data_IF_765619827900
#
_entry.id   IF_765619827900
#
_cell.length_a   1.000
_cell.length_b   1.000
_cell.length_c   1.000
_cell.angle_alpha   90.00
_cell.angle_beta   90.00
_cell.angle_gamma   90.00
#
_symmetry.space_group_name_H-M   'P 1'
#
loop_
_entity.id
_entity.type
_entity.pdbx_description
1 polymer ?
#
# COMPACT_ATOMS: atom_id res chain seq x y z
N UNK A 1 27.96 16.29 0.45
CA UNK A 1 28.01 15.30 0.00
C UNK A 1 27.40 14.95 -0.79
N UNK A 2 26.50 15.16 -2.03
CA UNK A 2 25.61 14.87 -2.82
C UNK A 2 25.36 13.71 -3.57
N UNK A 3 24.85 12.85 -2.74
CA UNK A 3 24.49 11.26 -3.35
C UNK A 3 23.88 11.55 -4.68
N UNK A 4 24.39 11.95 -5.68
CA UNK A 4 24.30 11.34 -7.04
C UNK A 4 22.48 10.71 -7.07
N UNK A 5 21.29 11.16 -8.08
CA UNK A 5 20.39 10.66 -7.90
C UNK A 5 20.44 9.32 -8.76
N UNK A 6 20.49 7.90 -8.06
CA UNK A 6 20.19 7.29 -8.94
C UNK A 6 18.85 7.37 -8.97
N UNK A 7 18.22 7.52 -10.97
CA UNK A 7 17.25 7.20 -11.14
C UNK A 7 16.59 5.81 -10.95
N UNK A 8 15.05 5.56 -9.76
CA UNK A 8 15.08 4.80 -9.52
C UNK A 8 13.92 3.84 -10.70
N UNK A 9 15.11 2.53 -10.72
CA UNK A 9 14.87 1.56 -11.90
C UNK A 9 13.45 0.97 -11.85
N UNK A 10 12.43 0.90 -10.49
CA UNK A 10 11.53 0.71 -10.52
C UNK A 10 10.22 1.71 -10.57
N UNK A 11 9.39 1.61 -12.17
CA UNK A 11 8.58 2.55 -12.28
C UNK A 11 7.37 2.16 -11.61
N UNK A 12 6.84 3.40 -10.45
CA UNK A 12 5.60 3.52 -9.88
C UNK A 12 6.66 3.07 -8.33
N UNK A 13 7.76 3.23 -8.23
CA UNK A 13 8.02 2.61 -7.00
C UNK A 13 7.67 3.95 -5.81
N UNK A 14 7.16 3.84 -4.51
CA UNK A 14 6.44 4.27 -3.50
C UNK A 14 7.20 5.25 -2.65
N UNK A 15 8.56 4.78 -2.83
CA UNK A 15 9.60 5.53 -1.62
C UNK A 15 9.81 7.03 -2.81
N UNK A 16 10.01 7.25 -4.43
CA UNK A 16 9.98 8.06 -5.23
C UNK A 16 8.47 8.76 -4.61
N UNK A 17 7.52 7.87 -5.25
CA UNK A 17 6.02 8.89 -5.02
C UNK A 17 5.96 9.66 -3.88
N UNK A 18 6.22 8.97 -2.61
CA UNK A 18 6.28 9.91 -1.19
C UNK A 18 7.41 11.04 -1.06
N UNK A 19 8.46 10.67 -1.75
CA UNK A 19 9.34 11.72 -1.61
C UNK A 19 9.10 12.98 -3.22
N UNK A 20 7.92 13.30 -3.46
CA UNK A 20 7.44 14.32 -4.29
C UNK A 20 7.52 15.23 -3.73
N UNK A 21 8.32 16.47 -4.05
CA UNK A 21 8.39 17.70 -3.04
C UNK A 21 6.97 18.55 -3.05
N UNK A 22 6.00 18.30 -4.07
CA UNK A 22 4.44 18.90 -4.08
C UNK A 22 3.51 18.29 -3.55
N UNK A 23 2.59 18.50 -2.59
CA UNK A 23 1.91 17.65 -2.05
C UNK A 23 0.42 17.25 -2.53
N UNK A 24 0.11 18.17 -3.83
CA UNK A 24 -0.87 17.95 -4.35
C UNK A 24 -0.72 16.38 -5.06
N UNK A 25 0.50 16.83 -5.70
CA UNK A 25 1.41 15.69 -6.51
C UNK A 25 1.53 14.40 -6.19
N UNK A 26 2.12 14.70 -5.02
CA UNK A 26 2.51 13.35 -4.16
C UNK A 26 0.91 12.63 -3.59
N UNK A 27 -0.24 13.53 -3.56
CA UNK A 27 -1.29 12.75 -3.05
C UNK A 27 -1.84 12.23 -4.55
N UNK A 28 -2.48 12.96 -5.37
CA UNK A 28 -2.30 12.22 -6.81
C UNK A 28 -1.81 10.83 -7.28
N UNK A 29 -0.62 10.88 -7.01
CA UNK A 29 0.15 9.54 -7.28
C UNK A 29 0.12 8.82 -6.26
N UNK A 30 -0.09 8.94 -5.18
CA UNK A 30 -0.26 7.65 -3.94
C UNK A 30 -1.80 6.89 -4.53
N UNK A 31 -2.56 8.00 -4.89
CA UNK A 31 -4.02 7.80 -4.84
C UNK A 31 -3.90 6.96 -6.47
N UNK A 32 -3.09 7.21 -7.62
CA UNK A 32 -3.01 6.25 -8.87
C UNK A 32 -2.29 5.02 -8.31
N UNK A 33 -1.08 5.46 -7.29
CA UNK A 33 -0.78 3.82 -6.71
C UNK A 33 -1.85 2.75 -6.29
N UNK A 34 -2.56 3.10 -5.76
CA UNK A 34 -3.16 2.13 -4.87
C UNK A 34 -4.48 2.05 -5.40
N UNK A 35 -4.63 2.68 -6.69
CA UNK A 35 -5.50 1.97 -7.81
C UNK A 35 -5.14 0.95 -8.85
N UNK A 36 -3.46 0.99 -8.97
CA UNK A 36 -2.57 0.15 -10.14
C UNK A 36 -2.30 -0.85 -9.44
N UNK A 37 -1.40 -0.82 -8.03
CA UNK A 37 -1.16 -1.95 -7.16
C UNK A 37 -1.85 -3.07 -7.24
N UNK A 38 -2.96 -3.43 -7.18
CA UNK A 38 -3.85 -4.64 -6.83
C UNK A 38 -4.15 -5.33 -8.53
N UNK A 39 -3.73 -4.40 -9.49
CA UNK A 39 -3.63 -4.96 -10.69
C UNK A 39 -2.43 -5.94 -11.65
N UNK A 40 -1.29 -5.26 -10.68
CA UNK A 40 0.21 -6.17 -10.85
C UNK A 40 0.27 -6.70 -10.51
N UNK A 41 1.17 -7.68 -11.34
CA UNK A 41 2.25 -9.09 -10.76
C UNK A 41 3.36 -9.02 -10.62
N UNK A 42 3.92 -7.58 -10.55
CA UNK A 42 5.25 -7.52 -10.40
C UNK A 42 6.18 -8.22 -9.03
N UNK A 43 7.22 -8.60 -9.11
CA UNK A 43 7.86 -9.22 -8.01
C UNK A 43 8.31 -8.01 -6.95
N UNK A 44 8.15 -7.03 -7.54
CA UNK A 44 8.84 -5.88 -5.97
C UNK A 44 7.25 -5.20 -5.87
N UNK A 45 6.27 -5.96 -5.72
CA UNK A 45 5.36 -5.29 -4.69
C UNK A 45 5.18 -5.66 -3.50
N UNK A 46 5.97 -6.57 -2.99
CA UNK A 46 6.09 -6.53 -1.35
C UNK A 46 6.75 -5.50 -0.67
N UNK A 47 7.92 -4.95 -1.20
CA UNK A 47 8.16 -4.26 -0.44
C UNK A 47 7.79 -2.55 -0.33
N UNK A 48 6.65 -2.09 -1.10
CA UNK A 48 5.66 -1.23 -0.88
C UNK A 48 4.98 -1.19 0.57
N UNK A 49 4.71 -2.57 0.15
CA UNK A 49 3.14 -3.10 0.80
C UNK A 49 3.97 -2.96 2.29
N UNK A 50 5.13 -3.86 2.54
CA UNK A 50 5.40 -3.72 3.71
C UNK A 50 6.00 -2.29 4.46
N UNK A 51 6.30 -1.11 3.74
CA UNK A 51 6.56 0.09 4.02
C UNK A 51 5.29 0.53 4.73
N UNK A 52 4.16 0.29 3.89
CA UNK A 52 2.61 1.21 3.97
C UNK A 52 2.61 0.51 5.47
N UNK A 53 2.85 -0.67 5.65
CA UNK A 53 2.48 -1.16 7.01
C UNK A 53 3.23 -0.49 8.17
N UNK A 54 4.57 -0.35 8.35
CA UNK A 54 5.52 0.17 8.81
C UNK A 54 5.01 1.53 9.17
N UNK A 55 4.72 2.51 8.58
CA UNK A 55 3.73 3.45 8.56
C UNK A 55 2.26 3.55 9.08
N UNK A 56 1.33 2.92 8.71
CA UNK A 56 0.57 1.95 9.66
C UNK A 56 0.50 2.16 11.29
N UNK A 57 1.38 1.45 11.50
CA UNK A 57 2.33 1.01 12.66
C UNK A 57 2.28 1.98 13.26
N UNK A 58 3.70 3.58 12.63
CA UNK A 58 3.56 4.56 13.29
C UNK A 58 3.29 5.46 13.47
N UNK A 59 2.00 5.73 12.85
CA UNK A 59 0.85 6.99 12.35
C UNK A 59 -0.43 6.04 12.61
N UNK A 60 -0.94 5.12 13.07
CA UNK A 60 -1.98 4.36 12.70
C UNK A 60 -3.89 5.52 13.40
N UNK A 61 -3.47 6.71 13.53
CA UNK A 61 -4.51 7.36 13.65
C UNK A 61 -4.48 8.76 12.66
N UNK A 62 -3.59 8.67 11.38
CA UNK A 62 -3.55 9.59 10.42
C UNK A 62 -4.30 8.94 9.47
N UNK A 63 -5.33 9.48 9.23
CA UNK A 63 -6.40 9.62 7.68
C UNK A 63 -5.84 9.80 6.69
N UNK A 64 -4.12 10.11 6.28
CA UNK A 64 -4.07 10.41 4.94
C UNK A 64 -4.31 9.53 4.13
N UNK A 65 -3.49 8.27 4.50
CA UNK A 65 -3.66 6.73 3.05
C UNK A 65 -5.26 6.08 3.28
N UNK A 66 -6.11 6.61 4.29
CA UNK A 66 -7.43 6.42 4.45
C UNK A 66 -8.58 6.69 3.22
N UNK A 67 -8.04 8.02 3.11
CA UNK A 67 -8.95 9.31 2.42
C UNK A 67 -8.30 8.99 1.06
N UNK A 68 -7.00 8.03 0.74
CA UNK A 68 -6.88 7.73 -0.33
C UNK A 68 -6.81 6.30 -1.04
N UNK A 69 -8.16 5.18 -0.41
CA UNK A 69 -8.89 4.99 -0.88
C UNK A 69 -7.46 3.40 -0.48
N UNK A 70 -6.63 3.19 0.74
CA UNK A 70 -5.73 2.36 1.21
C UNK A 70 -6.49 0.88 1.41
N UNK A 71 -7.65 1.10 2.41
CA UNK A 71 -8.34 -0.34 2.56
C UNK A 71 -9.41 -1.11 1.75
N UNK A 72 -9.37 -0.05 -0.02
CA UNK A 72 -9.77 -0.84 -1.33
C UNK A 72 -8.80 -1.66 -1.53
N UNK A 73 -7.28 -0.80 -1.72
CA UNK A 73 -5.90 -1.40 -2.25
C UNK A 73 -6.10 -2.75 -1.56
N UNK A 74 -5.82 -2.85 0.01
CA UNK A 74 -5.48 -3.41 0.79
C UNK A 74 -6.84 -5.09 0.35
N UNK A 75 -7.66 -4.73 0.61
CA UNK A 75 -8.91 -5.73 0.76
C UNK A 75 -8.63 -6.62 -0.76
N UNK A 76 -8.59 -5.58 -2.48
CA UNK A 76 -8.00 -5.73 -3.20
C UNK A 76 -6.67 -6.70 -3.15
N UNK A 77 -5.68 -6.57 -3.14
CA UNK A 77 -4.79 -7.44 -2.48
C UNK A 77 -4.98 -8.94 -2.13
N UNK A 78 -6.32 -8.74 -1.19
CA UNK A 78 -6.30 -10.04 0.26
C UNK A 78 -7.17 -11.04 -0.58
N UNK A 79 -8.04 -10.13 -1.79
CA UNK A 79 -8.61 -11.36 -2.97
C UNK A 79 -8.40 -11.78 -3.64
N UNK A 80 -7.50 -10.95 -4.28
CA UNK A 80 -6.35 -11.64 -5.16
C UNK A 80 -5.48 -12.67 -5.05
N UNK A 81 -4.99 -12.91 -3.46
CA UNK A 81 -4.44 -13.96 -2.70
C UNK A 81 -5.71 -14.82 -2.99
N UNK A 82 -6.50 -14.92 -2.67
CA UNK A 82 -7.88 -15.73 -2.40
C UNK A 82 -8.31 -16.61 -3.69
N UNK A 83 -8.36 -15.68 -4.41
CA UNK A 83 -8.78 -16.11 -6.19
C UNK A 83 -7.77 -16.42 -7.05
N UNK A 84 -6.37 -16.06 -7.05
CA UNK A 84 -5.93 -16.25 -8.00
C UNK A 84 -4.00 -17.05 -6.52
N UNK A 85 -4.52 -18.59 -6.61
CA UNK A 85 -4.00 -19.19 -6.30
C UNK A 85 -2.39 -19.29 -6.92
N UNK A 86 -2.06 -19.11 -8.47
CA UNK A 86 -0.82 -19.42 -9.19
C UNK A 86 -0.23 -18.49 -8.75
N UNK A 87 -0.37 -16.96 -8.75
CA UNK A 87 0.23 -15.47 -8.36
C UNK A 87 0.58 -15.61 -6.88
N UNK A 88 -0.29 -16.46 -6.18
CA UNK A 88 0.11 -16.30 -4.75
C UNK A 88 1.13 -17.22 -4.43
N UNK A 89 1.69 -18.08 -5.30
CA UNK A 89 2.36 -19.41 -4.70
C UNK A 89 3.88 -18.70 -6.02
N UNK A 90 3.81 -17.43 -5.83
CA UNK A 90 4.92 -17.03 -7.08
C UNK A 90 5.71 -16.48 -5.87
N UNK A 91 6.96 -16.48 -5.86
CA UNK A 91 7.86 -16.05 -4.70
C UNK A 91 7.71 -15.70 -3.60
N UNK A 92 7.20 -14.28 -3.38
CA UNK A 92 7.45 -13.51 -2.39
C UNK A 92 5.70 -12.82 -1.88
N UNK A 93 5.03 -13.38 -3.47
CA UNK A 93 3.34 -12.52 -3.13
C UNK A 93 2.58 -13.62 -1.86
N UNK A 94 3.34 -14.59 -1.31
CA UNK A 94 2.44 -15.04 -0.12
C UNK A 94 2.25 -14.30 0.98
N UNK A 95 3.33 -13.12 1.25
CA UNK A 95 3.88 -11.85 2.00
C UNK A 95 3.06 -10.76 1.82
N UNK A 96 1.89 -10.58 0.97
CA UNK A 96 1.67 -9.42 0.21
C UNK A 96 -0.22 -9.43 0.98
N UNK A 97 -0.64 -10.59 0.78
CA UNK A 97 -1.88 -10.40 1.65
C UNK A 97 -1.67 -10.25 3.23
N UNK A 98 -1.26 -10.83 3.52
CA UNK A 98 -0.08 -10.69 4.84
C UNK A 98 -0.07 -9.53 5.16
N UNK A 99 0.75 -8.83 4.94
CA UNK A 99 1.00 -7.25 5.13
C UNK A 99 -0.38 -6.69 5.06
N UNK A 100 -1.22 -6.79 3.77
CA UNK A 100 -2.27 -5.95 3.60
C UNK A 100 -3.39 -5.94 4.90
N UNK A 101 -3.37 -7.83 5.57
CA UNK A 101 -4.06 -7.39 6.42
C UNK A 101 -3.77 -6.81 7.33
N UNK A 102 -2.35 -6.51 7.92
CA UNK A 102 -1.95 -6.16 8.69
C UNK A 102 -2.20 -4.04 8.72
N UNK A 103 -1.84 -4.27 7.35
CA UNK A 103 -2.41 -2.41 7.44
C UNK A 103 -3.54 -2.15 8.03
N UNK A 104 -4.55 -2.89 7.44
CA UNK A 104 -6.33 -2.70 7.48
C UNK A 104 -6.25 -2.71 9.01
N UNK A 105 -5.73 -3.98 9.73
CA UNK A 105 -5.51 -4.15 11.19
C UNK A 105 -4.93 -3.02 12.04
N UNK A 106 -3.99 -2.19 11.74
CA UNK A 106 -3.19 -1.12 12.49
C UNK A 106 -3.84 0.34 12.63
N UNK A 107 -4.83 0.48 11.20
CA UNK A 107 -5.44 1.39 11.24
C UNK A 107 -6.88 1.25 12.17
N UNK A 108 -7.38 0.46 11.95
CA UNK A 108 -8.58 0.00 12.64
C UNK A 108 -8.65 0.02 13.91
N UNK A 109 -7.53 -0.66 14.47
CA UNK A 109 -7.49 -0.84 16.21
C UNK A 109 -7.57 0.06 17.39
N UNK A 110 -7.33 1.38 16.70
CA UNK A 110 -7.72 2.49 17.27
C UNK A 110 -8.48 3.24 17.65
N UNK A 111 -9.08 3.70 16.45
CA UNK A 111 -10.08 4.78 15.66
C UNK A 111 -11.21 3.87 15.13
N UNK A 112 -12.63 4.01 16.32
CA UNK A 112 -14.07 3.86 15.81
C UNK A 112 -14.05 3.86 14.06
N UNK A 113 -13.98 5.07 14.03
CA UNK A 113 -14.38 5.77 12.20
C UNK A 113 -13.60 5.04 11.74
N UNK A 114 -12.31 4.19 11.57
CA UNK A 114 -11.62 3.89 10.32
C UNK A 114 -11.90 2.22 10.44
N UNK A 115 -12.15 1.66 11.62
CA UNK A 115 -13.41 0.14 11.84
C UNK A 115 -14.18 0.07 10.80
N UNK A 116 -15.17 1.76 11.00
CA UNK A 116 -16.38 1.55 10.22
C UNK A 116 -16.09 1.87 8.52
N UNK A 117 -15.02 2.42 8.39
CA UNK A 117 -14.19 3.14 6.83
C UNK A 117 -14.07 1.45 6.03
N UNK A 118 -13.36 0.76 6.79
CA UNK A 118 -13.28 -0.61 6.60
C UNK A 118 -14.02 -1.42 6.06
N UNK A 119 -15.43 -1.69 6.04
CA UNK A 119 -16.06 -2.70 6.07
C UNK A 119 -17.57 -2.29 5.63
N UNK A 120 -17.70 -0.76 5.06
CA UNK A 120 -18.38 -0.27 3.99
C UNK A 120 -18.39 -0.59 2.43
N UNK A 121 -19.89 -1.11 2.24
CA UNK A 121 -19.88 -1.78 0.87
C UNK A 121 -20.53 -0.87 -0.03
#
# INVERSE_FOLDING_TARGET
MDMISSDCHYPGCFVCVVKEGNPNKCRTSILKFFRELPSQDDDGQVLPISGLWNTAMAHPNDPEFIDLEIFDCMAALIWKGLKNRRWLSHDQHIYIPYYAAHVIGSYNMNMEEFAVSAVVE
#
